data_IF_289504927318
#
_entry.id   IF_289504927318
#
_cell.length_a   1.000
_cell.length_b   1.000
_cell.length_c   1.000
_cell.angle_alpha   90.00
_cell.angle_beta   90.00
_cell.angle_gamma   90.00
#
_symmetry.space_group_name_H-M   'P 1'
#
loop_
_entity.id
_entity.type
_entity.pdbx_description
1 polymer ?
#
# COMPACT_ATOMS: atom_id res chain seq x y z
N UNK A 1 -4.56 -21.81 -5.94
CA UNK A 1 -4.60 -20.72 -4.88
C UNK A 1 -4.18 -19.59 -5.66
N UNK A 2 -5.42 -18.69 -6.05
CA UNK A 2 -5.35 -17.34 -6.95
C UNK A 2 -6.62 -17.04 -6.52
N UNK A 3 -7.85 -17.45 -6.11
CA UNK A 3 -9.11 -16.85 -5.54
C UNK A 3 -9.35 -15.77 -4.88
N UNK A 4 -8.22 -16.62 -3.39
CA UNK A 4 -8.29 -15.35 -2.16
C UNK A 4 -7.93 -13.98 -2.45
N UNK A 5 -6.81 -13.58 -3.35
CA UNK A 5 -6.24 -12.46 -3.64
C UNK A 5 -7.48 -11.68 -4.42
N UNK A 6 -8.36 -12.40 -5.36
CA UNK A 6 -9.67 -11.41 -5.99
C UNK A 6 -10.59 -10.99 -4.64
N UNK A 7 -11.12 -12.29 -4.17
CA UNK A 7 -11.75 -11.66 -3.26
C UNK A 7 -12.09 -10.86 -2.17
N UNK A 8 -10.40 -11.10 -1.71
CA UNK A 8 -10.13 -9.53 -0.68
C UNK A 8 -9.94 -8.48 -1.27
N UNK A 9 -9.52 -8.14 -2.49
CA UNK A 9 -9.62 -7.15 -3.46
C UNK A 9 -10.90 -6.54 -4.04
N UNK A 10 -11.83 -7.41 -4.39
CA UNK A 10 -13.45 -7.02 -4.51
C UNK A 10 -13.74 -6.79 -3.26
N UNK A 11 -13.59 -7.20 -1.75
CA UNK A 11 -13.98 -6.56 -0.72
C UNK A 11 -13.42 -5.29 -0.43
N UNK A 12 -11.86 -4.95 -1.01
CA UNK A 12 -11.53 -3.63 -0.53
C UNK A 12 -11.93 -2.77 -1.57
N UNK A 13 -12.22 -2.92 -2.86
CA UNK A 13 -13.13 -2.06 -3.54
C UNK A 13 -14.42 -1.68 -3.00
N UNK A 14 -15.04 -2.65 -2.65
CA UNK A 14 -16.70 -2.81 -2.06
C UNK A 14 -16.48 -1.56 -0.36
N UNK A 15 -15.76 -1.49 0.07
CA UNK A 15 -15.22 -0.45 1.44
C UNK A 15 -14.87 0.56 0.67
N UNK A 16 -14.63 1.00 -0.74
CA UNK A 16 -14.26 2.68 -0.99
C UNK A 16 -15.39 3.67 -0.79
N UNK A 17 -14.91 4.71 -0.49
CA UNK A 17 -15.92 6.05 -0.96
C UNK A 17 -15.84 5.94 -2.43
N UNK A 18 -17.34 7.00 -2.97
CA UNK A 18 -17.38 7.35 -4.21
C UNK A 18 -16.18 8.01 -4.61
N UNK A 19 -15.39 9.11 -3.77
CA UNK A 19 -14.55 9.90 -4.41
C UNK A 19 -13.82 9.59 -3.76
N UNK A 20 -13.26 8.90 -3.02
CA UNK A 20 -11.84 8.34 -2.82
C UNK A 20 -10.61 8.91 -3.26
N UNK A 21 -9.97 9.35 -2.61
CA UNK A 21 -8.30 9.84 -3.24
C UNK A 21 -7.50 8.96 -2.75
N UNK A 22 -6.52 8.31 -4.07
CA UNK A 22 -4.89 7.82 -3.82
C UNK A 22 -4.02 8.68 -4.43
N UNK A 23 -3.10 8.90 -3.71
CA UNK A 23 -2.08 9.57 -3.83
C UNK A 23 -0.52 9.11 -2.97
N UNK A 24 0.58 8.71 -4.13
CA UNK A 24 1.60 8.14 -4.25
C UNK A 24 2.71 9.09 -4.10
N UNK A 25 3.39 8.66 -3.30
CA UNK A 25 4.91 9.63 -3.34
C UNK A 25 6.14 8.63 -3.14
N UNK A 26 6.64 8.95 -4.29
CA UNK A 26 8.02 7.75 -4.34
C UNK A 26 9.37 9.02 -4.55
N UNK A 27 9.03 9.93 -4.78
CA UNK A 27 10.28 11.11 -4.62
C UNK A 27 10.85 10.99 -5.98
N UNK A 28 10.49 10.25 -7.25
CA UNK A 28 10.79 10.17 -8.22
C UNK A 28 11.49 8.34 -8.45
N UNK A 29 12.04 7.30 -7.11
CA UNK A 29 12.85 6.18 -7.51
C UNK A 29 12.07 5.55 -7.71
N UNK A 30 10.52 5.44 -7.38
CA UNK A 30 9.80 4.30 -7.81
C UNK A 30 8.57 4.41 -8.82
N UNK A 31 7.75 3.86 -9.17
CA UNK A 31 6.55 4.18 -9.68
C UNK A 31 5.91 4.19 -8.77
N UNK A 32 4.94 5.42 -8.86
CA UNK A 32 3.60 5.62 -7.90
C UNK A 32 3.02 6.62 -8.96
N UNK A 33 1.37 6.87 -8.01
CA UNK A 33 0.28 7.43 -8.28
C UNK A 33 1.14 8.91 -8.26
N UNK A 34 1.65 9.76 -9.05
CA UNK A 34 2.54 10.60 -8.83
C UNK A 34 1.47 11.87 -8.56
N UNK A 35 0.05 11.55 -9.44
CA UNK A 35 -0.58 12.50 -9.59
C UNK A 35 -1.90 12.11 -8.34
N UNK A 36 -3.27 12.97 -7.90
CA UNK A 36 -4.18 12.66 -6.93
C UNK A 36 -4.85 11.69 -8.22
N UNK A 37 -5.14 10.07 -7.83
CA UNK A 37 -6.31 9.41 -8.30
C UNK A 37 -7.67 9.68 -7.63
N UNK A 38 -8.89 10.12 -8.55
CA UNK A 38 -10.11 10.08 -7.95
C UNK A 38 -11.12 9.02 -8.36
N UNK A 39 -11.73 8.57 -7.39
CA UNK A 39 -12.90 7.84 -7.40
C UNK A 39 -12.89 6.45 -7.61
N UNK A 40 -13.60 5.47 -7.11
CA UNK A 40 -13.57 4.16 -6.16
C UNK A 40 -12.84 2.91 -7.26
N UNK A 41 -13.99 3.43 -8.65
CA UNK A 41 -13.17 2.34 -9.92
C UNK A 41 -11.87 2.88 -10.58
N UNK A 42 -11.07 4.16 -10.55
CA UNK A 42 -9.95 4.13 -10.67
C UNK A 42 -9.16 3.87 -9.78
N UNK A 43 -9.26 4.06 -8.65
CA UNK A 43 -8.63 3.69 -7.50
C UNK A 43 -8.53 2.45 -6.94
N UNK A 44 -9.72 1.75 -7.45
CA UNK A 44 -9.72 0.17 -7.41
C UNK A 44 -8.76 -0.50 -8.54
N UNK A 45 -9.13 0.02 -9.65
CA UNK A 45 -8.00 -0.66 -10.78
C UNK A 45 -6.69 -0.40 -10.50
N UNK A 46 -6.53 0.66 -10.23
CA UNK A 46 -4.83 0.84 -9.48
C UNK A 46 -4.32 0.00 -8.88
N UNK A 47 -5.25 0.06 -7.73
CA UNK A 47 -4.85 -0.44 -6.00
C UNK A 47 -4.76 -2.40 -6.92
N UNK A 48 -5.68 -3.00 -7.70
CA UNK A 48 -5.50 -4.24 -8.59
C UNK A 48 -4.26 -4.50 -9.47
N UNK A 49 -3.93 -3.23 -9.75
CA UNK A 49 -2.65 -3.35 -10.83
C UNK A 49 -1.18 -2.88 -9.44
N UNK A 50 -1.24 -2.65 -9.16
CA UNK A 50 0.03 -2.96 -7.86
C UNK A 50 0.13 -3.85 -6.95
N UNK A 51 -1.54 -4.87 -7.11
CA UNK A 51 -1.13 -5.92 -5.92
C UNK A 51 -0.61 -7.23 -6.85
N UNK A 52 -1.10 -6.88 -8.13
CA UNK A 52 -0.51 -7.76 -9.63
C UNK A 52 1.18 -7.80 -9.44
N UNK A 53 1.39 -6.51 -9.46
CA UNK A 53 2.71 -5.89 -9.48
C UNK A 53 3.93 -6.68 -8.43
N UNK A 54 2.82 -6.36 -7.37
CA UNK A 54 3.72 -6.99 -5.57
C UNK A 54 3.93 -8.12 -5.78
N UNK A 55 3.35 -8.61 -6.71
CA UNK A 55 3.69 -10.38 -6.51
C UNK A 55 4.78 -10.67 -7.52
N UNK A 56 5.49 -9.46 -7.59
CA UNK A 56 7.14 -9.55 -8.81
C UNK A 56 8.11 -9.28 -8.09
N UNK A 57 7.65 -8.55 -7.27
CA UNK A 57 8.93 -8.19 -6.18
C UNK A 57 9.62 -9.47 -5.56
N UNK A 58 11.05 -9.42 -5.44
CA UNK A 58 11.43 -10.59 -4.72
C UNK A 58 11.37 -10.68 -3.16
N UNK A 59 11.15 -12.12 -2.47
CA UNK A 59 11.03 -11.68 -1.52
C UNK A 59 12.44 -11.50 -0.63
N UNK A 60 12.22 -11.73 0.51
CA UNK A 60 11.39 -11.48 1.30
C UNK A 60 10.18 -10.13 1.24
N UNK A 61 8.89 -10.24 1.52
CA UNK A 61 8.17 -9.38 1.60
C UNK A 61 7.33 -9.48 2.80
N UNK A 62 8.06 -8.29 3.97
CA UNK A 62 7.42 -8.09 5.16
C UNK A 62 5.99 -6.90 5.37
N UNK A 63 5.68 -7.41 6.43
CA UNK A 63 4.67 -6.26 6.40
C UNK A 63 4.49 -6.08 8.07
N UNK A 64 3.77 -4.99 8.51
CA UNK A 64 2.83 -5.06 9.85
C UNK A 64 2.41 -3.77 10.01
N UNK A 65 0.74 -4.16 10.57
CA UNK A 65 0.23 -2.73 10.66
C UNK A 65 0.66 -1.82 11.50
N UNK A 66 0.28 -0.83 11.08
CA UNK A 66 1.17 0.59 12.07
C UNK A 66 0.18 1.60 12.08
N UNK A 67 0.47 2.73 13.01
CA UNK A 67 -0.56 4.05 13.02
C UNK A 67 0.63 5.13 12.21
N UNK A 68 -0.03 5.36 11.51
CA UNK A 68 0.33 6.91 10.75
C UNK A 68 -0.38 7.99 11.31
N UNK A 69 -0.02 9.10 11.87
CA UNK A 69 -0.09 10.51 12.62
C UNK A 69 -1.91 10.16 12.94
N UNK A 70 -1.78 9.27 13.83
CA UNK A 70 -2.92 8.61 14.21
C UNK A 70 -3.71 7.72 13.69
N UNK A 71 -3.79 7.91 12.23
CA UNK A 71 -4.37 6.66 11.41
C UNK A 71 -4.06 5.49 11.21
N UNK A 72 -4.96 4.30 10.88
CA UNK A 72 -4.64 2.79 10.09
C UNK A 72 -3.66 2.83 9.09
N UNK A 73 -3.18 2.17 9.33
CA UNK A 73 -1.58 1.75 7.91
C UNK A 73 -1.32 0.75 8.05
N UNK A 74 -0.74 0.74 7.10
CA UNK A 74 0.43 -0.63 6.50
C UNK A 74 2.12 0.06 6.34
N UNK A 75 2.52 -0.88 7.18
CA UNK A 75 4.31 -0.68 6.76
C UNK A 75 4.70 -1.56 6.11
N UNK A 76 5.42 -1.85 4.95
CA UNK A 76 6.00 -2.69 3.35
C UNK A 76 7.67 -2.39 3.74
N UNK A 77 7.97 -3.80 3.51
CA UNK A 77 9.64 -3.53 3.17
C UNK A 77 9.50 -5.02 1.76
N UNK A 78 10.33 -4.91 1.28
CA UNK A 78 10.44 -5.77 -0.35
C UNK A 78 11.85 -5.32 -0.67
N UNK A 79 12.18 -6.20 -1.98
CA UNK A 79 13.42 -5.65 -2.71
C UNK A 79 12.50 -5.43 -4.32
N UNK A 80 12.65 -4.25 -4.88
CA UNK A 80 12.17 -4.10 -6.45
C UNK A 80 12.90 -5.02 -7.27
N UNK A 81 11.93 -5.31 -8.46
CA UNK A 81 12.76 -6.13 -9.35
C UNK A 81 14.14 -6.18 -9.82
N UNK A 82 14.42 -4.49 -9.69
CA UNK A 82 15.76 -4.36 -9.97
C UNK A 82 16.82 -4.30 -8.50
N UNK A 83 16.69 -5.03 -7.78
CA UNK A 83 17.64 -5.35 -6.27
C UNK A 83 17.60 -4.39 -5.74
N UNK A 84 16.74 -3.33 -5.77
CA UNK A 84 16.80 -1.74 -4.68
C UNK A 84 15.90 -2.09 -3.58
N UNK A 85 16.29 -1.80 -2.72
CA UNK A 85 15.18 -1.99 -1.16
C UNK A 85 14.21 -1.21 -1.26
N UNK A 86 12.88 -1.42 -1.25
CA UNK A 86 11.74 -0.71 -0.70
C UNK A 86 10.97 -0.89 0.03
N UNK A 87 11.20 0.65 1.05
CA UNK A 87 10.34 0.57 1.72
C UNK A 87 8.88 1.57 1.91
N UNK A 88 7.63 0.99 2.57
CA UNK A 88 6.49 2.29 2.19
C UNK A 88 5.93 1.87 3.34
N UNK A 89 5.44 2.85 3.78
CA UNK A 89 4.08 3.24 4.35
C UNK A 89 2.84 3.41 3.50
N UNK A 90 1.51 2.74 4.01
CA UNK A 90 0.29 3.17 3.60
C UNK A 90 -0.61 3.78 4.76
N UNK A 91 -1.47 5.01 4.40
CA UNK A 91 -1.96 5.17 5.49
C UNK A 91 -3.47 5.42 4.65
N UNK A 92 -4.41 5.38 5.57
CA UNK A 92 -5.95 4.84 5.06
C UNK A 92 -6.64 6.27 5.95
N UNK A 93 -7.56 7.24 4.98
CA UNK A 93 -8.20 8.16 6.26
C UNK A 93 -10.02 7.02 5.98
N UNK A 94 -10.66 6.85 6.92
CA UNK A 94 -11.60 6.36 7.09
C UNK A 94 -13.10 7.11 8.05
N UNK A 95 -14.15 7.24 6.61
CA UNK A 95 -15.13 8.20 7.43
C UNK A 95 -16.42 7.25 7.10
N UNK A 96 -17.04 7.07 7.99
CA UNK A 96 -18.54 6.70 7.77
C UNK A 96 -18.42 5.35 7.48
N UNK A 97 -16.97 4.01 7.76
CA UNK A 97 -16.79 2.78 7.62
C UNK A 97 -16.72 2.76 6.13
N UNK A 98 -15.99 3.67 5.54
CA UNK A 98 -15.87 3.79 3.96
C UNK A 98 -14.49 4.51 4.17
N UNK A 99 -13.52 3.99 3.29
CA UNK A 99 -11.92 4.85 3.00
C UNK A 99 -12.35 5.33 1.90
N UNK A 100 -12.02 6.74 2.22
CA UNK A 100 -12.07 8.11 1.95
C UNK A 100 -10.52 8.83 1.41
N UNK A 101 -9.45 8.36 2.00
CA UNK A 101 -8.06 8.71 1.19
C UNK A 101 -7.64 7.08 1.16
N UNK A 102 -6.20 7.21 0.04
CA UNK A 102 -5.27 5.66 0.57
C UNK A 102 -4.12 6.68 0.25
N UNK A 103 -2.92 7.04 0.85
CA UNK A 103 -1.33 7.46 1.18
C UNK A 103 -0.86 7.00 1.17
N UNK A 104 -0.11 6.39 -0.06
CA UNK A 104 1.55 5.60 -0.44
C UNK A 104 2.46 6.71 0.04
N UNK A 105 3.33 5.99 0.73
CA UNK A 105 4.41 6.80 1.35
C UNK A 105 5.58 5.80 0.66
N UNK A 106 6.53 6.22 -0.16
CA UNK A 106 7.91 5.00 -0.58
C UNK A 106 9.00 6.01 -0.49
N UNK A 107 9.06 7.36 -0.62
CA UNK A 107 10.14 8.35 -0.95
C UNK A 107 11.01 7.55 -0.41
N UNK A 108 12.48 7.21 -0.61
CA UNK A 108 13.69 6.45 0.38
C UNK A 108 13.99 7.86 1.14
N UNK A 109 13.75 8.76 0.75
CA UNK A 109 14.43 10.00 1.64
C UNK A 109 13.33 10.44 2.79
N UNK A 110 12.02 10.03 2.42
CA UNK A 110 11.07 10.56 3.75
C UNK A 110 10.77 9.45 4.71
N UNK A 111 11.26 7.57 3.94
CA UNK A 111 11.11 6.77 4.45
C UNK A 111 12.56 6.44 5.23
N UNK A 112 13.59 7.10 5.64
CA UNK A 112 15.08 7.12 6.19
C UNK A 112 14.83 6.96 8.18
N UNK A 113 13.77 8.13 8.47
CA UNK A 113 13.42 7.96 9.93
C UNK A 113 12.10 6.44 10.55
N UNK A 114 11.64 5.93 9.49
CA UNK A 114 10.76 4.83 9.43
C UNK A 114 11.46 3.57 9.93
N UNK A 115 11.54 2.94 11.51
CA UNK A 115 11.88 1.72 11.68
C UNK A 115 12.23 0.89 10.71
N UNK A 116 13.40 0.07 10.63
CA UNK A 116 12.71 -1.15 9.97
C UNK A 116 11.82 -2.52 10.44
N UNK A 117 11.35 -3.20 9.80
CA UNK A 117 10.36 -4.43 10.04
C UNK A 117 11.45 -5.56 10.59
N UNK A 118 11.02 -6.32 11.30
CA UNK A 118 11.91 -6.94 11.77
C UNK A 118 11.39 -8.15 11.15
N UNK A 119 12.04 -9.81 11.56
CA UNK A 119 12.23 -10.73 11.08
C UNK A 119 11.12 -11.72 10.81
N UNK A 120 10.27 -11.21 12.18
CA UNK A 120 8.83 -11.62 12.57
C UNK A 120 7.34 -10.70 12.31
N UNK A 121 7.58 -9.57 11.04
CA UNK A 121 6.50 -9.27 10.55
C UNK A 121 6.83 -10.07 9.41
N UNK A 122 5.85 -10.87 8.62
CA UNK A 122 5.50 -11.60 7.72
C UNK A 122 4.16 -11.20 7.08
N UNK A 123 4.10 -10.82 5.73
CA UNK A 123 3.54 -11.17 4.92
C UNK A 123 2.41 -12.93 4.54
N UNK A 124 0.61 -12.71 5.19
CA UNK A 124 0.03 -11.85 5.20
C UNK A 124 0.67 -11.27 6.65
N UNK A 125 0.23 -9.99 7.11
CA UNK A 125 0.48 -9.17 8.54
C UNK A 125 -0.65 -10.06 9.50
N UNK A 126 0.06 -9.88 10.66
CA UNK A 126 -0.99 -10.44 11.58
C UNK A 126 -1.15 -9.22 12.39
N UNK A 127 -3.06 -9.29 12.86
CA UNK A 127 -3.40 -8.35 13.35
C UNK A 127 -3.34 -8.76 15.12
#
# INVERSE_FOLDING_TARGET
>A
MAATRSGELAELVRVLAPDVVLVGDSGGHFPAARRPVTGADKVGKLLLGLFRQAGRYVQPLRARPALVDGSLGLQLETVHPDGRPLRQVIAFTVHGGRITGIFNQLNPEKMARVPALAETDTWPPRW
#
